data_IF_805761258676
#
_entry.id   IF_805761258676
#
_cell.length_a   1.000
_cell.length_b   1.000
_cell.length_c   1.000
_cell.angle_alpha   90.00
_cell.angle_beta   90.00
_cell.angle_gamma   90.00
#
_symmetry.space_group_name_H-M   'P 1'
#
loop_
_entity.id
_entity.type
_entity.pdbx_description
1 polymer ?
#
# COMPACT_ATOMS: atom_id res chain seq x y z
N UNK A 1 0.20 21.56 -8.19
CA UNK A 1 1.02 20.29 -7.76
C UNK A 1 1.46 18.91 -8.63
N UNK A 2 2.59 17.93 -8.75
CA UNK A 2 2.18 17.38 -9.40
C UNK A 2 1.65 15.98 -9.00
N UNK A 3 0.56 15.38 -10.02
CA UNK A 3 -0.14 14.48 -9.06
C UNK A 3 0.59 13.38 -9.95
N UNK A 4 1.62 12.57 -9.20
CA UNK A 4 2.33 11.90 -9.68
C UNK A 4 1.57 10.42 -8.24
N UNK A 5 1.13 9.57 -8.82
CA UNK A 5 0.13 8.32 -8.16
C UNK A 5 1.85 7.19 -7.94
N UNK A 6 2.24 7.25 -6.87
CA UNK A 6 3.34 6.56 -6.74
C UNK A 6 3.08 4.63 -7.15
N UNK A 7 3.87 3.94 -7.88
CA UNK A 7 4.02 2.35 -7.89
C UNK A 7 3.80 1.88 -6.73
N UNK A 8 3.51 0.67 -6.79
CA UNK A 8 3.60 0.02 -5.33
C UNK A 8 5.38 -0.11 -5.22
N UNK A 9 6.20 -0.49 -5.80
CA UNK A 9 7.31 -0.32 -5.27
C UNK A 9 8.04 1.17 -4.95
N UNK A 10 7.25 1.99 -5.67
CA UNK A 10 7.80 3.62 -4.68
C UNK A 10 7.24 3.73 -3.64
N UNK A 11 5.69 3.26 -3.42
CA UNK A 11 4.96 3.47 -2.00
C UNK A 11 6.10 2.35 -0.90
N UNK A 12 6.25 1.45 -1.53
CA UNK A 12 6.93 -0.20 -0.43
C UNK A 12 8.61 0.57 0.01
N UNK A 13 9.30 1.43 -1.00
CA UNK A 13 10.21 1.85 -0.83
C UNK A 13 10.41 3.19 0.67
N UNK A 14 9.71 3.74 -0.25
CA UNK A 14 9.16 4.86 0.93
C UNK A 14 8.60 3.88 2.75
N UNK A 15 7.56 3.37 1.95
CA UNK A 15 7.57 2.59 3.72
C UNK A 15 8.58 2.48 4.42
N UNK A 16 10.25 1.77 3.80
CA UNK A 16 10.96 1.15 3.89
C UNK A 16 12.00 1.80 4.58
N UNK A 17 11.70 3.48 4.07
CA UNK A 17 12.87 4.90 4.28
C UNK A 17 12.07 5.13 6.10
N UNK A 18 11.00 4.72 5.89
CA UNK A 18 10.93 5.72 7.22
C UNK A 18 10.20 4.47 8.49
N UNK A 19 9.95 3.28 8.10
CA UNK A 19 9.81 2.12 9.40
C UNK A 19 10.96 0.96 9.01
N UNK A 20 11.75 0.63 10.22
CA UNK A 20 12.50 -0.07 9.81
C UNK A 20 12.74 -1.02 10.66
N UNK A 21 10.98 -1.93 11.19
CA UNK A 21 11.14 -3.02 12.07
C UNK A 21 10.50 -3.97 11.32
N UNK A 22 10.82 -5.18 11.52
CA UNK A 22 9.86 -5.86 10.43
C UNK A 22 8.46 -6.25 10.99
N UNK A 23 8.19 -5.67 12.31
CA UNK A 23 6.49 -5.71 12.52
C UNK A 23 5.80 -4.86 11.78
N UNK A 24 6.51 -3.12 12.09
CA UNK A 24 5.68 -2.54 11.28
C UNK A 24 5.40 -2.56 9.82
N UNK A 25 6.57 -3.55 9.26
CA UNK A 25 6.76 -3.33 7.42
C UNK A 25 5.84 -4.43 7.49
N UNK A 26 5.63 -5.62 8.20
CA UNK A 26 4.56 -6.95 8.02
C UNK A 26 3.19 -6.03 8.67
N UNK A 27 3.01 -5.08 9.31
CA UNK A 27 1.73 -4.67 9.62
C UNK A 27 1.22 -4.32 8.49
N UNK A 28 1.87 -3.20 7.69
CA UNK A 28 1.62 -2.42 6.53
C UNK A 28 1.29 -3.42 5.20
N UNK A 29 2.01 -4.40 5.27
CA UNK A 29 1.67 -5.57 4.29
C UNK A 29 0.50 -6.33 4.67
N UNK A 30 -0.02 -6.68 5.60
CA UNK A 30 -1.32 -7.01 6.01
C UNK A 30 -2.59 -6.03 6.04
N UNK A 31 -2.22 -4.54 5.74
CA UNK A 31 -2.98 -4.15 5.70
C UNK A 31 -3.18 -3.19 4.24
N UNK A 32 -2.53 -4.01 3.12
CA UNK A 32 -2.28 -3.86 1.98
C UNK A 32 -3.29 -4.87 1.58
N UNK A 33 -2.67 -6.37 1.74
CA UNK A 33 -4.46 -7.11 1.64
C UNK A 33 -5.78 -7.04 2.26
N UNK A 34 -5.74 -6.29 3.22
CA UNK A 34 -7.37 -6.04 3.53
C UNK A 34 -7.61 -4.77 2.65
N UNK A 35 -6.70 -3.96 2.21
CA UNK A 35 -7.33 -3.08 1.38
C UNK A 35 -7.73 -3.55 0.06
N UNK A 36 -6.70 -4.61 -0.61
CA UNK A 36 -7.12 -5.18 -2.06
C UNK A 36 -8.07 -5.72 -1.92
N UNK A 37 -8.45 -6.55 -0.75
CA UNK A 37 -9.36 -7.32 -0.22
C UNK A 37 -10.88 -6.32 -0.36
N UNK A 38 -10.64 -5.41 0.30
CA UNK A 38 -12.37 -4.36 0.55
C UNK A 38 -12.09 -3.68 -1.31
N UNK A 39 -11.18 -3.33 -1.90
CA UNK A 39 -11.25 -2.72 -3.13
C UNK A 39 -12.35 -3.59 -4.12
N UNK A 40 -11.41 -5.14 -3.81
CA UNK A 40 -12.38 -6.17 -4.92
C UNK A 40 -13.73 -6.28 -4.41
N UNK A 41 -14.59 -6.69 -3.12
CA UNK A 41 -16.17 -6.29 -2.41
C UNK A 41 -16.65 -5.32 -3.22
N UNK A 42 -16.07 -3.90 -3.51
CA UNK A 42 -16.27 -2.89 -3.66
C UNK A 42 -16.59 -2.62 -4.86
N UNK A 43 -16.08 -3.37 -5.92
CA UNK A 43 -16.03 -3.06 -7.20
C UNK A 43 -14.99 -1.84 -7.53
N UNK A 44 -13.70 -1.59 -6.72
CA UNK A 44 -12.94 -0.52 -6.92
C UNK A 44 -11.52 -0.87 -7.51
N UNK A 45 -10.61 -0.22 -7.75
CA UNK A 45 -9.28 -0.40 -8.00
C UNK A 45 -8.23 -1.28 -6.78
N UNK A 46 -7.96 -2.30 -7.06
CA UNK A 46 -7.12 -2.89 -6.75
C UNK A 46 -5.63 -2.19 -5.94
N UNK A 47 -5.28 -2.11 -7.11
CA UNK A 47 -3.71 -1.83 -7.11
C UNK A 47 -3.59 0.10 -6.29
N UNK A 48 -4.74 0.69 -7.20
CA UNK A 48 -4.61 2.10 -6.22
C UNK A 48 -4.38 1.69 -4.53
N UNK A 49 -5.87 0.72 -4.08
CA UNK A 49 -6.13 0.73 -2.84
C UNK A 49 -4.55 -0.01 -2.41
N UNK A 50 -4.19 -0.89 -2.98
CA UNK A 50 -2.72 -1.73 -2.77
C UNK A 50 -1.66 -0.88 -2.21
N UNK A 51 -1.80 0.74 -2.93
CA UNK A 51 -0.42 1.62 -2.76
C UNK A 51 -0.59 2.24 -1.36
N UNK A 52 -2.35 2.48 -1.30
CA UNK A 52 -2.93 3.20 0.32
C UNK A 52 -2.57 1.97 1.25
N UNK A 53 -2.78 0.96 1.24
CA UNK A 53 -2.30 0.18 2.53
C UNK A 53 -1.26 -0.14 2.47
#
# INVERSE_FOLDING_TARGET
MNEKIPTREEAFELLKKYNKTESLIKHALAVEGVMRYMARKRNEDEEKWGVIG
#
